data_IF_892186076200
#
_entry.id   IF_892186076200
#
_cell.length_a   1.000
_cell.length_b   1.000
_cell.length_c   1.000
_cell.angle_alpha   90.00
_cell.angle_beta   90.00
_cell.angle_gamma   90.00
#
_symmetry.space_group_name_H-M   'P 1'
#
loop_
_entity.id
_entity.type
_entity.pdbx_description
1 polymer ?
#
# COMPACT_ATOMS: atom_id res chain seq x y z
N UNK A 1 -13.40 23.23 38.57
CA UNK A 1 -14.30 22.12 37.50
C UNK A 1 -13.67 22.18 36.50
N UNK A 2 -13.30 20.96 36.21
CA UNK A 2 -11.87 20.80 35.28
C UNK A 2 -12.55 21.41 33.14
N UNK A 3 -11.53 22.14 33.25
CA UNK A 3 -11.76 22.36 31.56
C UNK A 3 -11.22 21.16 30.60
N UNK A 4 -12.36 21.06 29.63
CA UNK A 4 -11.72 20.00 28.81
C UNK A 4 -11.28 20.75 27.40
N UNK A 5 -10.48 20.73 26.90
CA UNK A 5 -9.57 20.67 26.12
C UNK A 5 -10.19 19.80 25.24
N UNK A 6 -11.12 19.87 24.02
CA UNK A 6 -11.42 19.10 22.96
C UNK A 6 -10.46 19.36 21.82
N UNK A 7 -9.34 18.60 21.69
CA UNK A 7 -8.16 18.32 20.83
C UNK A 7 -9.59 17.84 19.40
N UNK A 8 -9.74 18.53 18.52
CA UNK A 8 -10.12 18.77 17.56
C UNK A 8 -8.94 18.59 16.53
N UNK A 9 -8.38 17.11 16.17
CA UNK A 9 -7.57 16.80 15.17
C UNK A 9 -7.68 17.30 13.94
N UNK A 10 -7.84 18.39 13.73
CA UNK A 10 -7.74 19.11 12.06
C UNK A 10 -7.97 17.84 10.91
N UNK A 11 -8.38 17.78 10.20
CA UNK A 11 -8.61 17.01 9.16
C UNK A 11 -7.34 17.43 7.92
N UNK A 12 -6.12 17.15 7.35
CA UNK A 12 -5.59 17.61 6.55
C UNK A 12 -6.21 17.89 5.44
N UNK A 13 -5.94 18.62 4.77
CA UNK A 13 -5.99 19.49 3.35
C UNK A 13 -5.99 18.03 2.08
N UNK A 14 -6.52 17.88 1.19
CA UNK A 14 -6.03 16.60 0.33
C UNK A 14 -4.96 17.12 -0.25
N UNK A 15 -4.67 18.77 -0.14
CA UNK A 15 -3.18 19.15 -1.04
C UNK A 15 -2.15 18.82 -0.02
N UNK A 16 -2.56 18.71 1.37
CA UNK A 16 -1.27 18.36 2.24
C UNK A 16 -1.49 16.72 2.36
N UNK A 17 -2.39 16.09 2.67
CA UNK A 17 -2.09 14.72 1.94
C UNK A 17 -1.18 13.96 0.72
N UNK A 18 -1.92 14.61 -0.21
CA UNK A 18 -1.07 14.80 -1.33
C UNK A 18 0.72 15.00 -1.03
N UNK A 19 1.15 15.84 -0.78
CA UNK A 19 2.42 16.69 -0.27
C UNK A 19 3.27 15.55 0.76
N UNK A 20 2.32 15.30 1.44
CA UNK A 20 3.04 14.15 2.55
C UNK A 20 3.08 12.89 1.88
N UNK A 21 2.22 12.51 0.78
CA UNK A 21 2.20 11.13 0.61
C UNK A 21 3.77 11.06 -0.90
N UNK A 22 3.68 11.93 -0.97
CA UNK A 22 4.61 12.11 -1.83
C UNK A 22 6.25 12.73 -1.32
N UNK A 23 6.37 12.70 -0.21
CA UNK A 23 7.46 13.01 0.94
C UNK A 23 7.52 11.14 1.09
N UNK A 24 6.45 10.61 1.73
CA UNK A 24 6.82 9.12 1.71
C UNK A 24 7.47 8.61 0.08
N UNK A 25 6.56 8.80 -0.53
CA UNK A 25 7.09 7.98 -2.21
C UNK A 25 8.59 8.20 -2.08
N UNK A 26 9.26 9.43 -1.88
CA UNK A 26 10.66 9.99 -2.21
C UNK A 26 11.89 9.48 -0.94
N UNK A 27 11.00 9.10 -0.06
CA UNK A 27 11.83 8.34 1.20
C UNK A 27 12.30 6.89 1.24
N UNK A 28 11.19 6.37 0.98
CA UNK A 28 10.65 4.77 0.91
C UNK A 28 11.44 4.65 -0.61
N UNK A 29 12.74 4.03 -0.34
CA UNK A 29 14.56 3.55 -1.42
C UNK A 29 13.90 2.35 -1.19
N UNK A 30 14.24 0.86 -1.85
CA UNK A 30 14.58 -0.42 -1.50
C UNK A 30 16.31 -0.12 -1.88
N UNK A 31 17.05 -0.76 -0.85
CA UNK A 31 18.76 -0.87 -1.34
C UNK A 31 18.90 -2.04 -2.74
N UNK A 32 17.88 -2.92 -2.67
CA UNK A 32 17.60 -4.36 -3.21
C UNK A 32 16.21 -4.71 -2.96
N UNK A 33 15.64 -5.51 -4.25
CA UNK A 33 14.48 -5.93 -3.63
C UNK A 33 14.15 -7.18 -5.10
N UNK A 34 13.84 -8.66 -4.03
CA UNK A 34 13.96 -10.02 -4.68
C UNK A 34 12.33 -10.20 -4.49
N UNK A 35 12.28 -11.76 -5.09
CA UNK A 35 10.93 -12.58 -5.05
C UNK A 35 11.00 -12.13 -3.04
N UNK A 36 11.98 -12.86 -2.60
CA UNK A 36 11.70 -13.37 -0.90
C UNK A 36 11.21 -12.17 -0.43
N UNK A 37 11.87 -11.01 -0.46
CA UNK A 37 11.24 -9.43 0.06
C UNK A 37 10.05 -9.50 -0.23
N UNK A 38 9.44 -9.78 -1.81
CA UNK A 38 8.09 -9.59 -1.97
C UNK A 38 6.92 -10.50 -1.33
N UNK A 39 7.69 -11.97 -0.90
CA UNK A 39 7.16 -12.37 -0.25
C UNK A 39 6.49 -11.84 0.96
N UNK A 40 8.17 -11.19 2.11
CA UNK A 40 8.12 -11.13 3.32
C UNK A 40 7.59 -10.06 3.47
N UNK A 41 7.40 -9.28 2.89
CA UNK A 41 6.55 -7.74 2.77
C UNK A 41 4.93 -8.23 2.95
N UNK A 42 4.41 -8.74 1.52
CA UNK A 42 3.12 -9.06 1.59
C UNK A 42 2.58 -9.69 2.66
N UNK A 43 3.49 -11.12 3.28
CA UNK A 43 2.95 -11.50 4.62
C UNK A 43 2.92 -10.72 6.16
N UNK A 44 4.10 -9.70 5.43
CA UNK A 44 3.99 -8.64 6.88
C UNK A 44 2.37 -8.06 6.23
N UNK A 45 2.35 -7.22 5.50
CA UNK A 45 1.00 -6.52 5.20
C UNK A 45 -0.25 -7.28 5.95
N UNK A 46 -0.37 -8.55 4.91
CA UNK A 46 -1.13 -9.65 5.50
C UNK A 46 -1.11 -9.78 7.01
N UNK A 47 -0.08 -10.09 8.03
CA UNK A 47 -0.09 -9.93 8.94
C UNK A 47 -1.18 -8.87 10.08
N UNK A 48 -0.39 -7.63 9.38
CA UNK A 48 -1.06 -6.37 9.88
C UNK A 48 -2.54 -6.19 9.60
N UNK A 49 -3.06 -6.69 8.40
CA UNK A 49 -4.44 -6.50 8.06
C UNK A 49 -5.17 -7.17 9.63
N UNK A 50 -4.56 -8.75 9.11
CA UNK A 50 -5.47 -9.40 10.40
C UNK A 50 -5.41 -9.09 11.74
N UNK A 51 -4.29 -8.30 12.33
CA UNK A 51 -4.78 -7.71 14.00
C UNK A 51 -5.49 -6.29 13.74
N UNK A 52 -6.11 -5.99 12.58
CA UNK A 52 -6.64 -4.73 12.62
C UNK A 52 -7.49 -4.62 12.73
N UNK A 53 -8.53 -3.78 13.31
CA UNK A 53 -10.62 -3.68 13.90
C UNK A 53 -10.79 -3.85 12.33
N UNK A 54 -10.56 -3.45 11.31
CA UNK A 54 -11.04 -4.13 9.73
C UNK A 54 -11.65 -5.39 9.82
N UNK A 55 -10.59 -6.21 9.91
CA UNK A 55 -10.32 -7.47 9.57
C UNK A 55 -11.83 -8.13 11.14
N UNK A 56 -11.16 -7.59 12.23
CA UNK A 56 -12.31 -8.13 13.61
C UNK A 56 -13.76 -8.13 13.15
N UNK A 57 -13.67 -6.45 11.85
CA UNK A 57 -15.37 -6.30 11.70
C UNK A 57 -15.56 -7.14 10.29
N UNK A 58 -14.97 -8.44 9.72
CA UNK A 58 -15.63 -9.24 9.13
C UNK A 58 -15.28 -8.24 7.71
N UNK A 59 -14.15 -7.46 7.70
CA UNK A 59 -13.76 -6.95 6.47
C UNK A 59 -13.13 -7.90 5.92
N UNK A 60 -12.69 -7.82 4.31
CA UNK A 60 -11.56 -8.74 3.80
C UNK A 60 -10.68 -7.54 3.63
N UNK A 61 -9.53 -8.70 2.87
CA UNK A 61 -8.51 -7.66 1.63
C UNK A 61 -7.85 -8.59 0.56
N UNK A 62 -7.68 -8.40 -0.61
CA UNK A 62 -7.00 -8.40 -1.78
C UNK A 62 -5.55 -7.50 -1.73
N UNK A 63 -4.46 -8.16 -1.82
CA UNK A 63 -3.12 -8.15 -1.97
C UNK A 63 -1.99 -8.66 -3.09
N UNK A 64 -1.40 -7.75 -4.09
CA UNK A 64 -0.74 -8.04 -5.10
C UNK A 64 0.43 -7.50 -4.92
N UNK A 65 1.84 -8.34 -5.32
CA UNK A 65 2.85 -7.64 -5.63
C UNK A 65 3.27 -8.03 -6.72
N UNK A 66 3.48 -7.14 -7.94
CA UNK A 66 3.88 -7.24 -9.00
C UNK A 66 5.12 -6.49 -9.31
N UNK A 67 6.32 -7.03 -10.28
CA UNK A 67 7.06 -6.42 -11.07
C UNK A 67 6.48 -5.12 -11.88
N UNK A 68 6.97 -3.99 -12.54
CA UNK A 68 6.37 -3.49 -13.51
C UNK A 68 5.77 -3.62 -14.67
N UNK A 69 6.66 -5.00 -14.78
CA UNK A 69 6.31 -5.82 -15.89
C UNK A 69 5.03 -6.78 -16.25
N UNK A 70 4.39 -7.33 -15.06
CA UNK A 70 3.46 -7.66 -14.92
C UNK A 70 3.52 -9.19 -14.14
N UNK A 71 4.52 -8.99 -14.02
CA UNK A 71 5.07 -10.62 -12.86
C UNK A 71 4.44 -10.76 -11.78
N UNK A 72 3.76 -11.60 -11.50
CA UNK A 72 3.01 -11.78 -9.99
C UNK A 72 4.39 -11.84 -9.21
N UNK A 73 4.89 -11.40 -7.88
CA UNK A 73 5.99 -11.78 -7.29
C UNK A 73 5.17 -12.90 -5.81
N UNK A 74 3.84 -11.77 -5.32
CA UNK A 74 3.26 -12.33 -4.26
C UNK A 74 1.57 -12.08 -4.67
N UNK A 75 0.38 -12.40 -4.54
CA UNK A 75 -0.96 -12.57 -4.46
C UNK A 75 -1.53 -13.54 -3.06
N UNK A 76 -2.54 -12.73 -2.36
CA UNK A 76 -3.25 -12.89 -1.25
C UNK A 76 -4.86 -12.47 -0.66
N UNK A 77 -5.27 -13.51 -0.69
CA UNK A 77 -6.76 -12.95 -0.26
C UNK A 77 -6.97 -13.12 1.14
N UNK A 78 -7.56 -12.18 1.62
CA UNK A 78 -7.38 -12.19 3.42
C UNK A 78 -8.51 -11.85 3.68
N UNK A 79 -10.01 -12.79 4.25
CA UNK A 79 -11.07 -13.08 4.92
C UNK A 79 -12.00 -14.07 4.22
N UNK A 80 -13.48 -14.22 4.77
CA UNK A 80 -13.75 -15.46 4.67
C UNK A 80 -14.41 -14.86 2.90
N UNK A 81 -14.41 -16.17 2.27
CA UNK A 81 -14.53 -16.46 1.04
C UNK A 81 -16.54 -17.11 0.51
N UNK A 82 -16.91 -17.58 1.86
CA UNK A 82 -18.31 -17.93 1.53
C UNK A 82 -18.57 -18.23 3.38
N UNK A 83 -18.69 -17.72 4.10
CA UNK A 83 -19.05 -18.61 5.50
C UNK A 83 -20.72 -18.59 5.45
N UNK A 84 -21.01 -18.79 6.65
CA UNK A 84 -22.32 -19.08 7.17
C UNK A 84 -23.44 -18.21 6.48
N UNK A 85 -22.91 -16.79 6.21
CA UNK A 85 -23.94 -15.45 5.80
C UNK A 85 -24.30 -15.48 4.02
N UNK A 86 -23.48 -16.59 3.64
CA UNK A 86 -23.02 -16.78 2.68
C UNK A 86 -22.31 -15.40 1.49
N UNK A 87 -22.16 -14.45 2.11
CA UNK A 87 -21.35 -13.24 1.41
C UNK A 87 -20.04 -13.56 1.89
N UNK A 88 -18.98 -13.20 0.52
CA UNK A 88 -17.74 -13.45 0.92
C UNK A 88 -17.11 -11.77 1.52
N UNK A 89 -16.06 -11.63 2.42
CA UNK A 89 -15.51 -10.61 2.99
C UNK A 89 -14.69 -9.70 1.23
N UNK A 90 -15.11 -10.48 0.36
CA UNK A 90 -14.02 -9.83 -0.94
C UNK A 90 -14.78 -10.92 -2.31
N UNK A 91 -14.68 -9.72 -3.17
CA UNK A 91 -15.32 -10.13 -4.51
C UNK A 91 -14.43 -9.93 -5.77
N UNK A 92 -14.76 -10.35 -6.85
CA UNK A 92 -14.02 -10.46 -8.16
C UNK A 92 -13.79 -8.65 -8.53
N UNK A 93 -15.15 -7.80 -8.32
CA UNK A 93 -14.62 -6.70 -8.34
C UNK A 93 -13.09 -6.03 -7.26
N UNK A 94 -13.14 -6.78 -6.25
CA UNK A 94 -11.85 -6.70 -5.36
C UNK A 94 -10.86 -6.65 -6.37
N UNK A 95 -10.71 -7.69 -6.65
CA UNK A 95 -9.72 -8.26 -8.00
C UNK A 95 -9.60 -7.12 -8.98
N UNK A 96 -10.38 -6.95 -9.36
CA UNK A 96 -10.96 -5.68 -10.70
C UNK A 96 -10.05 -4.44 -10.32
N UNK A 97 -10.56 -3.85 -9.02
CA UNK A 97 -10.06 -2.72 -8.82
C UNK A 97 -9.09 -2.68 -7.91
N UNK A 98 -8.13 -4.14 -7.87
CA UNK A 98 -6.53 -4.24 -7.45
C UNK A 98 -6.07 -4.16 -8.84
N UNK A 99 -5.96 -4.30 -9.67
CA UNK A 99 -5.18 -4.86 -10.92
C UNK A 99 -5.60 -2.94 -11.31
N UNK A 100 -6.90 -2.53 -11.30
CA UNK A 100 -6.60 -0.96 -11.95
C UNK A 100 -5.96 0.28 -10.91
N UNK A 101 -5.98 -0.50 -9.76
CA UNK A 101 -4.42 0.65 -9.15
C UNK A 101 -3.51 0.40 -9.66
N UNK A 102 -3.14 -0.96 -10.04
CA UNK A 102 -1.72 -1.54 -10.64
C UNK A 102 -1.60 -0.54 -11.92
N UNK A 103 -2.51 -0.49 -12.30
CA UNK A 103 -1.92 0.42 -14.06
C UNK A 103 -1.95 1.45 -13.61
N UNK A 104 -2.44 2.07 -13.08
CA UNK A 104 -2.39 3.39 -12.44
C UNK A 104 -1.18 3.77 -11.49
N UNK A 105 -0.81 2.98 -11.20
CA UNK A 105 0.71 2.81 -10.24
C UNK A 105 1.90 3.17 -11.90
N UNK A 106 2.07 1.61 -12.52
CA UNK A 106 2.53 1.79 -13.93
C UNK A 106 2.50 2.51 -14.90
N UNK A 107 1.20 3.45 -15.15
CA UNK A 107 1.17 4.44 -15.61
C UNK A 107 2.18 5.85 -15.05
N UNK A 108 1.55 6.44 -13.86
CA UNK A 108 2.07 7.85 -13.68
C UNK A 108 3.27 7.72 -12.30
N UNK A 109 3.82 6.44 -12.24
CA UNK A 109 5.21 6.38 -11.11
C UNK A 109 4.88 6.78 -9.68
N UNK A 110 3.65 6.84 -9.36
CA UNK A 110 2.98 7.29 -8.11
C UNK A 110 2.18 6.57 -7.16
N UNK A 111 2.05 6.68 -6.52
CA UNK A 111 0.36 6.04 -5.57
C UNK A 111 -0.78 6.00 -5.76
N UNK A 112 -1.33 5.84 -5.82
CA UNK A 112 -2.92 5.64 -5.95
C UNK A 112 -3.37 6.47 -5.11
N UNK A 113 -2.90 6.96 -3.98
CA UNK A 113 -3.26 7.63 -3.03
C UNK A 113 -2.60 9.33 -2.96
N UNK A 114 -1.43 9.25 -3.53
CA UNK A 114 -1.09 10.59 -4.18
C UNK A 114 -2.16 11.14 -5.39
N UNK A 115 -2.12 10.31 -6.21
CA UNK A 115 -2.86 10.74 -7.55
C UNK A 115 -4.46 11.01 -7.08
N UNK A 116 -4.94 10.43 -6.01
CA UNK A 116 -6.35 10.73 -5.98
C UNK A 116 -6.19 11.88 -5.00
N UNK A 117 -5.34 12.22 -4.08
CA UNK A 117 -5.64 13.43 -3.37
C UNK A 117 -5.11 14.88 -4.32
N UNK A 118 -4.26 14.63 -5.01
CA UNK A 118 -3.61 15.62 -5.73
C UNK A 118 -5.10 15.75 -7.27
N UNK A 119 -5.45 14.90 -7.16
CA UNK A 119 -6.89 15.38 -8.32
C UNK A 119 -7.89 16.05 -7.11
N UNK A 120 -7.96 15.32 -6.02
CA UNK A 120 -9.18 16.10 -5.18
C UNK A 120 -9.02 17.27 -4.44
N UNK A 121 -7.70 17.89 -4.72
CA UNK A 121 -7.14 19.53 -4.31
C UNK A 121 -7.27 19.86 -5.42
N UNK A 122 -7.16 19.83 -7.05
CA UNK A 122 -7.55 20.54 -8.12
C UNK A 122 -9.23 20.43 -8.20
N UNK A 123 -10.07 19.60 -7.89
CA UNK A 123 -11.15 19.85 -8.10
C UNK A 123 -11.72 18.64 -9.20
N UNK A 124 -10.60 17.91 -9.87
CA UNK A 124 -10.87 16.98 -10.79
C UNK A 124 -10.94 15.62 -10.23
N UNK A 125 -11.49 14.81 -11.49
CA UNK A 125 -12.68 13.72 -11.38
C UNK A 125 -11.93 12.70 -12.03
N UNK A 126 -12.27 11.44 -11.91
CA UNK A 126 -11.27 10.46 -12.54
C UNK A 126 -11.87 10.67 -14.51
N UNK A 127 -12.82 11.01 -14.60
CA UNK A 127 -13.41 10.85 -15.78
C UNK A 127 -12.91 12.38 -16.28
N UNK A 128 -12.10 13.17 -15.81
CA UNK A 128 -11.61 14.05 -16.61
C UNK A 128 -9.92 13.93 -16.88
N UNK A 129 -9.14 12.75 -16.67
CA UNK A 129 -8.11 12.59 -16.56
C UNK A 129 -7.45 11.58 -17.93
N UNK A 130 -8.56 11.26 -18.66
CA UNK A 130 -8.27 10.98 -19.86
C UNK A 130 -8.69 9.09 -19.34
N UNK A 131 -8.69 8.42 -18.08
CA UNK A 131 -8.26 7.22 -16.85
C UNK A 131 -9.68 6.62 -17.86
N UNK A 132 -9.62 6.00 -18.84
CA UNK A 132 -10.39 5.09 -19.17
C UNK A 132 -10.17 3.50 -18.93
N UNK A 133 -11.23 2.91 -18.81
CA UNK A 133 -11.18 1.64 -19.32
C UNK A 133 -10.59 0.60 -17.31
N UNK A 134 -9.67 0.83 -17.83
CA UNK A 134 -8.48 -0.37 -16.77
C UNK A 134 -8.40 0.31 -15.64
N UNK A 135 -8.45 1.83 -15.27
CA UNK A 135 -7.60 2.03 -14.24
C UNK A 135 -8.86 2.21 -12.76
N UNK A 136 -8.34 2.06 -11.90
CA UNK A 136 -9.64 2.58 -10.74
C UNK A 136 -8.58 3.49 -9.94
N UNK A 137 -9.00 4.61 -9.42
CA UNK A 137 -8.31 5.12 -8.32
C UNK A 137 -8.86 5.49 -7.03
N UNK A 138 -8.55 4.71 -6.04
CA UNK A 138 -8.57 3.86 -4.90
C UNK A 138 -7.38 3.88 -4.32
N UNK A 139 -7.00 4.98 -3.32
CA UNK A 139 -6.15 4.67 -2.37
C UNK A 139 -5.51 3.36 -1.85
N UNK A 140 -4.04 2.71 -2.30
CA UNK A 140 -3.58 1.02 -2.00
C UNK A 140 -2.43 0.81 -2.58
N UNK A 141 -2.18 1.13 -3.84
CA UNK A 141 -0.97 1.11 -4.68
C UNK A 141 0.15 1.92 -4.41
N UNK A 142 1.44 1.65 -4.16
CA UNK A 142 2.76 2.08 -4.33
C UNK A 142 3.71 1.12 -4.81
N UNK A 143 4.63 2.81 -5.71
CA UNK A 143 5.52 1.77 -5.99
C UNK A 143 6.91 1.25 -5.27
N UNK A 144 7.29 0.37 -5.68
CA UNK A 144 8.51 -0.42 -5.10
C UNK A 144 9.99 0.55 -6.05
N UNK A 145 11.03 1.43 -5.19
CA UNK A 145 11.74 2.41 -6.11
C UNK A 145 13.00 1.47 -5.61
N UNK A 146 13.78 1.22 -6.30
CA UNK A 146 15.31 1.73 -5.98
C UNK A 146 16.27 2.74 -5.30
N UNK A 147 17.08 2.38 -4.45
CA UNK A 147 18.14 4.02 -4.41
C UNK A 147 19.00 3.89 -5.48
N UNK A 148 19.59 2.99 -6.48
CA UNK A 148 20.04 3.02 -7.49
C UNK A 148 18.86 2.75 -8.51
N UNK A 149 17.70 3.19 -8.68
CA UNK A 149 17.56 3.08 -10.09
C UNK A 149 16.68 4.25 -9.85
N UNK A 150 16.54 5.71 -10.14
CA UNK A 150 15.61 6.78 -10.62
C UNK A 150 14.45 7.03 -11.76
N UNK A 151 14.68 6.24 -12.43
CA UNK A 151 14.39 6.26 -13.89
C UNK A 151 12.97 5.47 -13.75
N UNK A 152 12.49 4.52 -13.24
CA UNK A 152 11.63 3.71 -13.31
C UNK A 152 11.96 2.82 -11.50
N UNK A 153 9.94 2.66 -11.08
CA UNK A 153 9.92 1.73 -10.29
C UNK A 153 10.23 0.18 -10.62
N UNK A 154 10.24 -0.46 -9.65
CA UNK A 154 10.73 -1.88 -10.42
C UNK A 154 9.49 -2.78 -10.10
N UNK A 155 8.73 -2.47 -9.31
CA UNK A 155 7.60 -3.46 -8.97
C UNK A 155 6.37 -2.53 -8.19
N UNK A 156 5.56 -2.98 -8.47
CA UNK A 156 3.97 -2.51 -7.40
C UNK A 156 3.26 -3.35 -6.64
N UNK A 157 3.46 -2.60 -4.52
CA UNK A 157 2.39 -3.43 -3.98
C UNK A 157 1.13 -2.72 -3.86
N UNK A 158 0.07 -3.50 -4.08
CA UNK A 158 -0.71 -2.92 -4.25
C UNK A 158 -2.45 -3.57 -3.21
N UNK A 159 -2.99 -3.11 -2.08
CA UNK A 159 -3.88 -3.85 -1.25
C UNK A 159 -5.09 -3.02 -1.54
N UNK A 160 -6.09 -3.47 -1.50
CA UNK A 160 -7.60 -3.32 -1.31
C UNK A 160 -8.50 -4.16 -0.18
N UNK A 161 -8.94 -3.26 0.39
CA UNK A 161 -10.17 -3.39 1.56
C UNK A 161 -11.52 -2.20 1.47
N UNK A 162 -11.40 -2.02 0.51
CA UNK A 162 -12.82 -0.78 0.18
C UNK A 162 -12.02 0.52 1.11
N UNK A 163 -11.28 0.76 1.26
CA UNK A 163 -10.93 2.44 2.59
C UNK A 163 -9.51 2.50 2.25
N UNK A 164 -9.89 3.23 1.09
CA UNK A 164 -8.66 4.01 0.53
C UNK A 164 -7.48 4.71 1.53
N UNK A 165 -7.90 5.51 2.57
CA UNK A 165 -6.40 5.92 3.55
C UNK A 165 -5.68 4.93 4.04
N UNK A 166 -7.15 4.01 4.79
CA UNK A 166 -6.90 3.15 5.43
C UNK A 166 -5.72 1.63 4.53
N UNK A 167 -5.93 1.68 3.87
CA UNK A 167 -5.46 0.48 2.63
C UNK A 167 -3.78 0.95 2.11
N UNK A 168 -3.77 2.45 2.27
CA UNK A 168 -2.73 3.35 1.54
C UNK A 168 -1.44 3.34 2.73
N UNK A 169 -2.25 3.53 3.93
CA UNK A 169 -1.27 3.33 5.69
C UNK A 169 -1.45 2.16 5.80
N UNK A 170 -2.19 1.13 5.30
CA UNK A 170 -1.89 -0.45 5.33
C UNK A 170 -0.73 -0.63 4.72
N UNK A 171 -0.40 -0.11 4.01
CA UNK A 171 0.86 -0.78 2.58
C UNK A 171 1.93 0.19 3.08
N UNK A 172 1.77 1.72 3.25
CA UNK A 172 2.91 2.43 3.25
C UNK A 172 3.77 1.98 4.52
N UNK A 173 2.95 2.09 5.92
CA UNK A 173 3.27 1.66 7.24
C UNK A 173 4.57 0.51 6.81
N UNK A 174 3.62 -0.61 6.39
CA UNK A 174 4.30 -2.05 5.86
C UNK A 174 6.06 -1.78 5.67
N UNK A 175 5.88 -1.13 4.20
CA UNK A 175 7.06 -0.69 3.53
C UNK A 175 7.73 -0.10 4.50
N UNK A 176 7.92 0.90 5.34
CA UNK A 176 8.32 1.67 6.08
C UNK A 176 9.20 0.78 7.05
N UNK A 177 8.50 0.05 7.97
CA UNK A 177 8.90 -0.95 8.96
C UNK A 177 10.03 -2.35 8.18
N UNK A 178 9.21 -2.58 6.96
CA UNK A 178 10.47 -3.71 6.13
C UNK A 178 11.61 -2.78 5.59
N UNK A 179 11.82 -1.69 5.62
CA UNK A 179 13.38 -1.19 5.30
C UNK A 179 13.75 -0.65 6.29
N UNK A 180 13.40 -0.42 7.51
CA UNK A 180 13.65 -0.55 9.10
C UNK A 180 14.41 -1.79 9.24
N UNK A 181 13.71 -2.41 8.87
CA UNK A 181 14.14 -3.92 9.31
C UNK A 181 15.85 -4.80 8.34
N UNK A 182 15.35 -4.24 6.89
CA UNK A 182 16.87 -3.99 6.56
C UNK A 182 17.90 -3.89 6.26
N UNK A 183 17.73 -2.46 7.34
CA UNK A 183 19.21 -1.31 7.39
C UNK A 183 19.78 -1.94 8.97
N UNK A 184 19.00 -2.40 9.60
CA UNK A 184 19.43 -3.24 10.62
C UNK A 184 19.95 -4.88 10.71
N UNK A 185 21.08 -4.92 11.02
CA UNK A 185 22.45 -6.03 10.77
C UNK A 185 21.35 -7.54 11.71
N UNK A 186 21.31 -8.65 11.41
CA UNK A 186 20.65 -9.73 11.66
C UNK A 186 21.08 -9.61 13.36
N UNK A 187 20.46 -9.17 14.60
CA UNK A 187 21.08 -8.93 15.38
C UNK A 187 20.97 -10.88 15.98
N UNK A 188 22.68 -10.78 15.90
CA UNK A 188 22.67 -12.68 16.54
C UNK A 188 24.39 -12.97 15.46
N UNK A 189 24.88 -12.09 14.59
CA UNK A 189 26.49 -12.47 14.23
C UNK A 189 27.08 -11.72 15.42
N UNK A 190 27.32 -12.70 16.26
CA UNK A 190 28.23 -12.72 17.77
C UNK A 190 29.75 -13.44 16.58
N UNK A 191 30.68 -11.74 17.03
CA UNK A 191 32.12 -12.19 16.30
C UNK A 191 32.39 -13.52 17.26
N UNK A 192 32.66 -14.68 16.94
CA UNK A 192 33.13 -15.76 17.60
C UNK A 192 34.63 -15.38 16.50
N UNK A 193 35.67 -14.48 17.16
CA UNK A 193 36.92 -13.96 17.09
C UNK A 193 37.60 -15.28 18.51
N UNK A 194 37.96 -16.88 17.71
CA UNK A 194 39.00 -17.01 18.86
C UNK A 194 39.84 -17.53 17.56
N UNK A 195 41.21 -16.96 18.21
CA UNK A 195 42.41 -17.08 18.08
C UNK A 195 42.67 -18.58 17.46
#
# INVERSE_FOLDING_TARGET
MFNGLHHTQASSSNAELATQTLTEENSYRFPSFNVEDAVALGLSIRKRFRSSSRYAKGKGLVLSIQTIAGHALFACTVGDLGGPSGMGDVSLDSWARLEGMINVVRRTGHSTFYIENGMFAVGKHQSDLGIRGDCNLNGGAFPIWLQNAPCCPIAVVAAYGGSAPDDHRLVVNSIRDYLKKMVQPPNGATESTVR
#
